data_IF_234233763040
#
_entry.id   IF_234233763040
#
_cell.length_a   1.000
_cell.length_b   1.000
_cell.length_c   1.000
_cell.angle_alpha   90.00
_cell.angle_beta   90.00
_cell.angle_gamma   90.00
#
_symmetry.space_group_name_H-M   'P 1'
#
loop_
_entity.id
_entity.type
_entity.pdbx_description
1 polymer ?
#
# COMPACT_ATOMS: atom_id res chain seq x y z
N UNK A 1 -9.74 -14.53 -25.31
CA UNK A 1 -9.64 -12.80 -25.15
C UNK A 1 -8.38 -12.67 -24.76
N UNK A 2 -7.49 -12.09 -25.62
CA UNK A 2 -5.90 -11.45 -25.10
C UNK A 2 -6.03 -11.26 -23.66
N UNK A 3 -5.15 -12.72 -22.99
CA UNK A 3 -4.45 -11.84 -21.47
C UNK A 3 -3.07 -11.31 -21.83
N UNK A 4 -3.46 -9.89 -21.77
CA UNK A 4 -2.23 -9.32 -21.67
C UNK A 4 -0.95 -9.12 -20.49
N UNK A 5 -0.57 -10.19 -19.99
CA UNK A 5 0.49 -10.78 -18.77
C UNK A 5 -0.60 -11.40 -18.22
N UNK A 6 0.74 -11.61 -16.93
CA UNK A 6 0.27 -11.80 -15.93
C UNK A 6 0.12 -11.22 -14.92
N UNK A 7 -1.46 -10.89 -13.73
CA UNK A 7 -0.98 -10.06 -12.30
C UNK A 7 -0.14 -11.04 -11.83
N UNK A 8 1.07 -10.63 -11.12
CA UNK A 8 1.43 -11.14 -10.06
C UNK A 8 0.99 -11.43 -8.49
N UNK A 9 0.79 -12.19 -8.08
CA UNK A 9 0.69 -11.51 -6.55
C UNK A 9 1.54 -10.79 -5.46
N UNK A 10 1.08 -9.87 -5.12
CA UNK A 10 1.77 -9.07 -4.33
C UNK A 10 2.25 -9.58 -3.28
N UNK A 11 3.86 -9.62 -3.13
CA UNK A 11 4.64 -10.01 -1.71
C UNK A 11 5.11 -8.95 -1.06
N UNK A 12 5.43 -7.47 -1.64
CA UNK A 12 5.92 -6.57 -0.80
C UNK A 12 5.08 -6.16 0.38
N UNK A 13 6.09 -5.22 1.11
CA UNK A 13 5.63 -4.31 2.44
C UNK A 13 5.82 -2.87 1.90
N UNK A 14 4.72 -2.06 2.87
CA UNK A 14 5.24 -0.75 2.29
C UNK A 14 5.15 -0.06 1.08
N UNK A 15 5.74 0.57 1.07
CA UNK A 15 5.95 1.79 0.08
C UNK A 15 5.85 1.13 -1.54
N UNK A 16 6.04 -0.40 -1.57
CA UNK A 16 5.92 -0.72 -3.19
C UNK A 16 4.71 -0.72 -3.23
N UNK A 17 3.43 -0.97 -2.55
CA UNK A 17 2.00 -0.78 -2.30
C UNK A 17 1.45 0.08 -3.86
N UNK A 18 2.05 1.05 -3.97
CA UNK A 18 1.44 2.04 -4.53
C UNK A 18 1.58 1.79 -6.25
N UNK A 19 3.09 1.53 -6.60
CA UNK A 19 3.38 0.83 -7.83
C UNK A 19 2.67 -0.08 -8.18
N UNK A 20 2.47 -1.34 -7.22
CA UNK A 20 1.69 -2.51 -7.42
C UNK A 20 0.07 -2.13 -7.60
N UNK A 21 -0.63 -1.33 -7.03
CA UNK A 21 -1.57 -0.85 -7.48
C UNK A 21 -2.07 0.17 -9.18
N UNK A 22 -0.77 0.81 -9.10
CA UNK A 22 -0.48 1.49 -10.53
C UNK A 22 -0.30 -0.14 -11.54
N UNK A 23 0.32 -0.94 -11.28
CA UNK A 23 0.71 -2.33 -12.09
C UNK A 23 -1.26 -2.95 -12.46
N UNK A 24 -1.89 -3.15 -11.34
CA UNK A 24 -3.47 -3.51 -11.08
C UNK A 24 -4.39 -2.85 -12.17
N UNK A 25 -3.90 -1.34 -12.10
CA UNK A 25 -5.20 -0.47 -12.88
C UNK A 25 -4.58 -0.43 -14.63
N UNK A 26 -3.13 -0.68 -14.85
CA UNK A 26 -2.82 -0.56 -16.11
C UNK A 26 -3.19 -2.18 -16.94
N UNK A 27 -3.02 -2.98 -15.45
CA UNK A 27 -3.94 -4.25 -16.38
C UNK A 27 -4.96 -4.72 -16.73
N UNK A 28 -6.01 -3.98 -15.36
CA UNK A 28 -7.65 -3.86 -15.68
C UNK A 28 -7.92 -3.20 -17.18
N UNK A 29 -7.48 -2.12 -17.83
CA UNK A 29 -7.36 -1.15 -18.70
C UNK A 29 -6.85 -1.62 -20.12
N UNK A 30 -5.69 -2.28 -19.41
CA UNK A 30 -5.21 -3.19 -20.76
C UNK A 30 -6.09 -4.55 -21.52
N UNK A 31 -6.74 -5.15 -20.65
CA UNK A 31 -7.44 -5.91 -20.84
C UNK A 31 -9.01 -6.10 -21.10
N UNK A 32 -9.29 -4.67 -20.83
CA UNK A 32 -10.66 -3.92 -21.26
C UNK A 32 -11.86 -4.32 -19.63
N UNK A 33 -11.18 -4.45 -18.82
CA UNK A 33 -11.89 -5.64 -17.51
C UNK A 33 -13.51 -4.45 -17.20
N UNK A 34 -14.87 -5.18 -17.60
CA UNK A 34 -15.73 -4.84 -16.68
C UNK A 34 -15.77 -4.20 -15.43
N UNK A 35 -15.85 -2.96 -14.88
CA UNK A 35 -16.06 -2.92 -13.60
C UNK A 35 -16.25 -3.82 -12.64
N UNK A 36 -18.00 -4.24 -13.06
CA UNK A 36 -18.31 -5.55 -12.00
C UNK A 36 -17.53 -6.58 -11.73
N UNK A 37 -16.83 -6.96 -13.06
CA UNK A 37 -15.13 -7.75 -13.03
C UNK A 37 -14.01 -7.79 -12.37
N UNK A 38 -13.92 -6.28 -12.52
CA UNK A 38 -12.25 -5.96 -11.60
C UNK A 38 -11.94 -6.51 -10.65
N UNK A 39 -13.03 -6.47 -9.39
CA UNK A 39 -13.30 -7.09 -8.08
C UNK A 39 -12.80 -8.88 -8.19
N UNK A 40 -13.32 -9.28 -8.49
CA UNK A 40 -13.41 -10.81 -8.92
C UNK A 40 -12.01 -11.13 -9.66
N UNK A 41 -11.52 -10.13 -10.61
CA UNK A 41 -10.37 -10.63 -11.00
C UNK A 41 -9.21 -10.37 -10.02
N UNK A 42 -9.31 -9.04 -9.49
CA UNK A 42 -8.47 -8.62 -7.90
C UNK A 42 -8.14 -9.47 -7.05
N UNK A 43 -9.23 -10.25 -7.07
CA UNK A 43 -9.58 -11.19 -5.61
C UNK A 43 -8.35 -12.64 -6.15
N UNK A 44 -8.79 -12.83 -7.28
CA UNK A 44 -8.20 -14.05 -8.07
C UNK A 44 -6.88 -13.96 -8.54
N UNK A 45 -6.35 -12.75 -8.57
CA UNK A 45 -5.21 -12.38 -8.64
C UNK A 45 -3.78 -11.98 -7.38
N UNK A 46 -4.41 -11.54 -6.68
CA UNK A 46 -4.05 -11.23 -5.08
C UNK A 46 -3.39 -11.67 -4.27
N UNK A 47 -3.36 -12.93 -4.55
CA UNK A 47 -2.65 -14.34 -3.86
C UNK A 47 -3.52 -14.56 -2.34
N UNK A 48 -3.10 -15.63 -1.86
CA UNK A 48 -3.41 -15.90 -0.79
C UNK A 48 -3.77 -15.54 0.44
N UNK A 49 -2.39 -14.73 0.71
CA UNK A 49 -1.94 -13.74 1.28
C UNK A 49 -2.70 -12.01 1.60
N UNK A 50 -2.73 -12.07 0.72
CA UNK A 50 -3.16 -10.72 0.65
C UNK A 50 -5.22 -10.67 0.64
N UNK A 51 -5.58 -12.28 -0.10
CA UNK A 51 -7.05 -12.45 0.22
C UNK A 51 -6.96 -12.96 2.17
N UNK A 52 -6.53 -13.21 2.42
CA UNK A 52 -6.81 -13.48 3.77
C UNK A 52 -6.88 -12.16 4.44
N UNK A 53 -5.56 -11.56 4.12
CA UNK A 53 -5.58 -10.27 4.63
C UNK A 53 -7.34 -9.17 4.41
N UNK A 54 -7.22 -9.14 3.50
CA UNK A 54 -8.59 -8.79 3.24
C UNK A 54 -9.90 -9.12 3.52
N UNK A 55 -10.11 -10.37 3.88
CA UNK A 55 -11.32 -11.17 4.78
C UNK A 55 -10.98 -10.56 6.29
N UNK A 56 -10.07 -10.35 6.68
CA UNK A 56 -9.81 -10.11 7.95
C UNK A 56 -9.70 -8.76 8.40
N UNK A 57 -9.57 -7.32 7.34
CA UNK A 57 -9.74 -6.07 7.33
C UNK A 57 -11.35 -5.71 6.94
N UNK A 58 -11.96 -6.88 6.43
CA UNK A 58 -13.76 -6.49 5.51
C UNK A 58 -14.71 -7.04 7.03
N UNK A 59 -14.10 -7.73 7.58
CA UNK A 59 -15.18 -7.91 8.46
C UNK A 59 -15.79 -7.07 9.57
N UNK A 60 -17.32 -7.24 9.25
CA UNK A 60 -17.92 -8.08 9.14
C UNK A 60 -18.45 -8.32 7.82
N UNK A 61 -18.15 -7.37 6.88
CA UNK A 61 -19.08 -7.55 5.71
C UNK A 61 -17.88 -8.79 4.85
N UNK A 62 -18.70 -8.95 3.61
CA UNK A 62 -17.93 -10.02 2.67
C UNK A 62 -18.04 -8.74 1.40
N UNK A 63 -16.31 -9.13 1.04
CA UNK A 63 -16.16 -8.78 -0.27
C UNK A 63 -16.67 -8.44 -1.09
N UNK A 64 -17.90 -9.61 -1.23
CA UNK A 64 -19.17 -9.50 -2.35
C UNK A 64 -20.35 -8.26 -1.97
N UNK A 65 -20.07 -7.42 -1.17
CA UNK A 65 -20.82 -6.24 -1.06
C UNK A 65 -20.17 -4.87 -0.79
N UNK A 66 -18.77 -4.94 -0.70
CA UNK A 66 -17.62 -4.27 -0.81
C UNK A 66 -17.15 -3.68 -2.63
N UNK A 67 -17.15 -2.93 -2.72
CA UNK A 67 -16.64 -1.93 -4.08
C UNK A 67 -15.05 -2.29 -4.33
N UNK A 68 -14.40 -2.18 -5.18
CA UNK A 68 -13.00 -2.50 -5.10
C UNK A 68 -12.53 -1.13 -5.15
N UNK A 69 -13.13 -0.34 -5.19
CA UNK A 69 -12.13 0.95 -4.21
C UNK A 69 -12.17 1.04 -2.80
N UNK A 70 -13.30 0.56 -1.94
CA UNK A 70 -13.03 0.58 -0.70
C UNK A 70 -12.04 -1.03 -0.54
N UNK A 71 -11.37 -1.95 -1.21
CA UNK A 71 -10.93 -2.98 -0.89
C UNK A 71 -9.52 -2.04 -1.48
N UNK A 72 -9.37 -1.45 -2.41
CA UNK A 72 -8.05 -0.63 -2.38
C UNK A 72 -7.77 0.20 -1.47
N UNK A 73 -8.85 1.08 -0.70
CA UNK A 73 -7.98 2.14 0.56
C UNK A 73 -8.00 1.54 1.63
N UNK A 74 -8.96 0.09 1.61
CA UNK A 74 -8.82 -0.66 3.34
C UNK A 74 -7.21 -1.03 3.12
N UNK A 75 -6.87 -1.66 2.15
CA UNK A 75 -5.27 -1.96 1.83
C UNK A 75 -4.25 -1.36 1.74
N UNK A 76 -4.61 0.27 1.08
CA UNK A 76 -3.67 0.96 1.20
C UNK A 76 -3.54 1.43 2.35
N UNK A 77 -4.38 1.40 3.18
CA UNK A 77 -4.70 1.91 5.11
C UNK A 77 -3.57 0.78 5.39
N UNK A 78 -3.61 -0.23 5.50
CA UNK A 78 -2.77 -1.16 6.22
C UNK A 78 -1.37 -1.00 5.56
N UNK A 79 -0.92 -1.08 4.15
CA UNK A 79 -0.16 -1.75 3.79
C UNK A 79 0.82 0.04 3.82
N UNK A 80 0.05 1.33 3.74
CA UNK A 80 1.10 2.56 3.75
C UNK A 80 0.19 3.51 5.04
N UNK A 81 0.13 2.36 6.23
CA UNK A 81 -0.01 3.13 7.53
C UNK A 81 0.01 4.78 7.29
N UNK A 82 -0.97 5.53 7.70
CA UNK A 82 -0.42 7.09 7.95
C UNK A 82 0.15 7.23 9.03
N UNK A 83 1.36 8.03 9.40
CA UNK A 83 2.58 7.89 10.13
C UNK A 83 1.63 8.67 11.07
N UNK A 84 1.87 8.04 12.15
CA UNK A 84 0.88 9.03 13.55
C UNK A 84 1.97 9.72 13.64
N UNK A 85 1.20 11.35 13.66
CA UNK A 85 1.91 11.55 14.34
C UNK A 85 2.67 12.11 15.37
N UNK A 86 2.17 11.37 16.56
CA UNK A 86 2.83 11.03 17.82
C UNK A 86 4.12 10.62 17.93
N UNK A 87 4.59 9.83 16.71
CA UNK A 87 5.33 7.98 16.83
C UNK A 87 6.46 9.08 15.93
N UNK A 88 5.62 10.08 14.94
CA UNK A 88 6.97 10.96 14.16
C UNK A 88 7.19 12.29 14.76
N UNK A 89 6.20 12.85 15.41
CA UNK A 89 7.27 13.86 16.74
C UNK A 89 7.95 12.76 17.50
N UNK A 90 7.72 11.94 18.29
CA UNK A 90 8.59 11.19 19.08
C UNK A 90 10.45 10.53 18.34
N UNK A 91 10.07 10.31 16.87
CA UNK A 91 11.07 9.84 16.43
C UNK A 91 11.93 11.06 15.90
N UNK A 92 11.55 12.36 15.60
CA UNK A 92 11.93 13.88 15.33
C UNK A 92 12.84 13.96 16.60
N UNK A 93 11.93 14.02 17.84
CA UNK A 93 12.41 14.46 19.32
C UNK A 93 13.66 13.70 19.62
N UNK A 94 13.85 11.70 19.64
CA UNK A 94 14.33 11.42 19.81
C UNK A 94 15.73 11.10 19.30
N UNK A 95 15.75 12.14 17.80
CA UNK A 95 17.16 11.87 16.77
C UNK A 95 18.05 12.94 17.40
N UNK A 96 18.85 11.73 18.57
CA UNK A 96 20.63 12.52 18.27
C UNK A 96 21.34 12.58 17.42
N UNK A 97 22.20 13.67 17.54
CA UNK A 97 23.28 13.71 15.83
C UNK A 97 24.50 12.11 16.84
N UNK A 98 24.79 11.49 16.00
CA UNK A 98 25.71 10.57 16.31
C UNK A 98 27.32 11.21 16.38
N UNK A 99 28.31 10.51 16.67
CA UNK A 99 29.49 11.31 16.82
C UNK A 99 30.21 11.65 16.00
N UNK A 100 30.22 10.17 14.78
CA UNK A 100 30.67 10.06 13.55
C UNK A 100 29.75 11.64 12.32
N UNK A 101 28.62 11.44 12.59
CA UNK A 101 27.95 12.10 11.57
C UNK A 101 28.03 13.87 11.61
N UNK A 102 28.24 14.48 9.91
CA UNK A 102 28.35 15.85 10.04
C UNK A 102 27.26 16.25 10.79
N UNK A 103 27.43 18.13 10.53
CA UNK A 103 26.04 18.44 10.64
C UNK A 103 25.17 18.83 9.88
N UNK A 104 25.86 18.81 8.55
CA UNK A 104 24.94 18.33 7.39
C UNK A 104 24.40 17.46 7.10
N UNK A 105 24.96 16.36 7.45
CA UNK A 105 23.83 14.90 7.59
C UNK A 105 22.65 14.85 8.42
N UNK A 106 22.84 14.91 9.29
CA UNK A 106 22.37 15.38 10.58
C UNK A 106 21.20 16.26 10.33
N UNK A 107 21.39 17.59 9.67
CA UNK A 107 20.00 18.62 9.43
C UNK A 107 19.45 18.24 8.33
N UNK A 108 20.02 17.12 7.59
CA UNK A 108 19.37 16.62 6.27
C UNK A 108 18.95 15.56 6.79
N UNK A 109 19.09 14.39 7.32
CA UNK A 109 18.24 13.53 8.27
C UNK A 109 16.90 13.77 8.82
N UNK A 110 16.72 14.99 10.00
CA UNK A 110 15.87 16.42 10.41
C UNK A 110 14.93 16.78 9.58
N UNK A 111 15.39 17.13 8.42
CA UNK A 111 14.34 17.36 7.42
C UNK A 111 13.54 16.04 6.77
N UNK A 112 14.03 15.33 6.42
CA UNK A 112 13.65 13.93 6.04
C UNK A 112 12.97 13.40 7.11
N UNK A 113 12.98 13.33 8.39
CA UNK A 113 11.48 12.96 9.35
C UNK A 113 10.99 13.67 9.63
N UNK A 114 11.38 15.55 9.28
CA UNK A 114 9.63 16.47 9.43
C UNK A 114 9.09 15.88 8.32
N UNK A 115 9.48 15.86 6.97
CA UNK A 115 8.57 15.56 5.83
C UNK A 115 7.33 14.96 5.82
N UNK A 116 7.51 13.73 6.91
CA UNK A 116 6.29 12.60 7.42
C UNK A 116 5.42 12.96 8.40
N UNK A 117 6.13 14.16 9.10
CA UNK A 117 5.31 14.36 10.30
C UNK A 117 4.55 15.36 10.15
#
# INVERSE_FOLDING_TARGET
MPTYGALEPFHGEGGAWTGYLERVKLFFDANGVPEKKKRSVFLTCCGSSTYSLILSLLTPKTPDQVSIDEIFSVLSGHYIPKPSVVVCRFRFNSRSRQPEESVSDYTASLKKLSANC
#
